data_IF_477408869201
#
_entry.id   IF_477408869201
#
_cell.length_a   1.000
_cell.length_b   1.000
_cell.length_c   1.000
_cell.angle_alpha   90.00
_cell.angle_beta   90.00
_cell.angle_gamma   90.00
#
_symmetry.space_group_name_H-M   'P 1'
#
loop_
_entity.id
_entity.type
_entity.pdbx_description
1 polymer ?
#
# COMPACT_ATOMS: atom_id res chain seq x y z
N UNK A 1 -8.65 -16.17 -5.35
CA UNK A 1 -9.46 -16.27 -4.72
C UNK A 1 -9.31 -15.94 -3.43
N UNK A 2 -8.51 -17.09 -2.92
CA UNK A 2 -8.59 -17.26 -1.43
C UNK A 2 -8.29 -16.31 -0.75
N UNK A 3 -7.33 -15.28 -1.01
CA UNK A 3 -6.65 -14.18 -0.40
C UNK A 3 -7.61 -13.44 -0.18
N UNK A 4 -8.77 -12.98 -1.16
CA UNK A 4 -9.56 -12.15 -1.19
C UNK A 4 -10.89 -12.35 -0.11
N UNK A 5 -11.01 -14.14 -0.23
CA UNK A 5 -12.00 -14.30 1.19
C UNK A 5 -10.98 -14.40 2.48
N UNK A 6 -10.03 -14.54 2.54
CA UNK A 6 -9.75 -14.39 3.80
C UNK A 6 -9.47 -12.55 4.20
N UNK A 7 -9.35 -11.92 3.25
CA UNK A 7 -9.40 -10.65 3.57
C UNK A 7 -10.14 -9.72 4.14
N UNK A 8 -11.76 -10.25 3.04
CA UNK A 8 -12.76 -10.13 3.41
C UNK A 8 -13.79 -10.53 4.83
N UNK A 9 -12.95 -12.02 5.42
CA UNK A 9 -13.78 -12.46 6.17
C UNK A 9 -12.40 -11.81 7.87
N UNK A 10 -11.24 -11.52 7.92
CA UNK A 10 -10.63 -10.41 8.93
C UNK A 10 -11.21 -9.40 8.75
N UNK A 11 -11.55 -8.52 7.83
CA UNK A 11 -12.27 -6.78 7.76
C UNK A 11 -13.39 -7.09 8.29
N UNK A 12 -14.45 -7.93 8.18
CA UNK A 12 -15.44 -8.08 9.31
C UNK A 12 -15.62 -8.85 10.13
N UNK A 13 -14.84 -9.44 10.64
CA UNK A 13 -14.60 -10.03 12.29
C UNK A 13 -14.01 -8.51 12.45
N UNK A 14 -12.85 -7.94 12.08
CA UNK A 14 -12.01 -6.86 12.98
C UNK A 14 -13.22 -5.80 13.31
N UNK A 15 -14.32 -5.66 12.03
CA UNK A 15 -14.57 -4.56 12.35
C UNK A 15 -16.07 -4.55 13.07
N UNK A 16 -16.21 -5.90 13.44
CA UNK A 16 -17.38 -6.10 14.05
C UNK A 16 -16.79 -6.27 16.23
N UNK A 17 -15.83 -6.96 16.02
CA UNK A 17 -15.24 -6.70 17.57
C UNK A 17 -14.88 -5.23 17.74
N UNK A 18 -14.44 -4.22 16.40
CA UNK A 18 -13.87 -3.47 16.70
C UNK A 18 -15.45 -1.99 17.75
N UNK A 19 -16.53 -2.45 16.60
CA UNK A 19 -17.62 -1.74 17.05
C UNK A 19 -18.26 -2.49 18.33
N UNK A 20 -18.29 -3.61 18.96
CA UNK A 20 -18.54 -3.89 20.29
C UNK A 20 -17.47 -3.56 21.41
N UNK A 21 -16.25 -3.09 20.73
CA UNK A 21 -15.25 -2.67 22.04
C UNK A 21 -15.04 -1.35 22.00
N UNK A 22 -16.01 -0.58 20.95
CA UNK A 22 -16.21 0.79 21.40
C UNK A 22 -16.80 1.37 21.96
N UNK A 23 -18.11 0.05 22.62
CA UNK A 23 -18.76 0.40 23.67
C UNK A 23 -18.41 0.56 25.31
N UNK A 24 -17.60 -0.19 25.58
CA UNK A 24 -16.50 -0.93 26.73
C UNK A 24 -15.64 0.53 26.64
N UNK A 25 -15.00 0.90 25.94
CA UNK A 25 -13.95 1.90 25.56
C UNK A 25 -13.02 1.93 24.26
N UNK A 26 -12.71 3.03 23.87
CA UNK A 26 -12.73 4.05 22.35
C UNK A 26 -10.97 3.08 21.84
N UNK A 27 -10.15 2.92 23.13
CA UNK A 27 -8.49 2.88 22.93
C UNK A 27 -8.45 1.37 22.15
N UNK A 28 -9.42 0.74 23.37
CA UNK A 28 -9.19 -1.09 22.71
C UNK A 28 -9.80 -1.13 21.50
N UNK A 29 -10.37 -0.51 20.64
CA UNK A 29 -11.20 -0.73 19.65
C UNK A 29 -10.06 -0.24 18.44
N UNK A 30 -9.24 1.22 18.69
CA UNK A 30 -8.44 1.54 18.03
C UNK A 30 -6.76 0.61 17.84
N UNK A 31 -6.75 0.12 18.84
CA UNK A 31 -5.85 -1.00 18.82
C UNK A 31 -5.87 -2.32 18.19
N UNK A 32 -7.25 -2.85 18.42
CA UNK A 32 -7.64 -4.11 17.67
C UNK A 32 -7.59 -3.33 15.98
N UNK A 33 -8.41 -2.28 15.85
CA UNK A 33 -8.21 -1.73 14.10
C UNK A 33 -7.21 -1.85 13.43
N UNK A 34 -5.99 -1.31 14.15
CA UNK A 34 -4.54 -1.31 14.02
C UNK A 34 -3.78 -2.54 13.87
N UNK A 35 -4.35 -3.58 14.41
CA UNK A 35 -4.15 -4.97 13.98
C UNK A 35 -4.42 -5.84 12.87
N UNK A 36 -6.27 -5.24 12.80
CA UNK A 36 -6.85 -5.71 11.94
C UNK A 36 -6.04 -5.34 10.23
N UNK A 37 -5.45 -3.99 10.19
CA UNK A 37 -5.29 -3.37 9.36
C UNK A 37 -3.69 -3.60 8.55
N UNK A 38 -3.09 -4.08 9.67
CA UNK A 38 -1.53 -4.63 10.10
C UNK A 38 -1.83 -6.14 9.25
N UNK A 39 -2.18 -7.08 9.84
CA UNK A 39 -2.77 -8.12 9.54
C UNK A 39 -3.27 -7.97 7.61
N UNK A 40 -4.41 -7.59 7.73
CA UNK A 40 -4.69 -7.25 6.34
C UNK A 40 -3.67 -6.74 5.10
N UNK A 41 -2.75 -5.79 5.29
CA UNK A 41 -1.57 -5.41 5.06
C UNK A 41 -0.48 -6.74 4.35
N UNK A 42 -0.24 -7.41 5.48
CA UNK A 42 0.23 -8.49 5.47
C UNK A 42 -0.16 -9.70 4.48
N UNK A 43 -1.47 -9.51 4.64
CA UNK A 43 -1.82 -10.31 3.46
C UNK A 43 -2.19 -10.42 2.12
N UNK A 44 -2.02 -9.17 1.91
CA UNK A 44 -1.96 -8.07 0.75
C UNK A 44 -0.40 -8.20 0.30
N UNK A 45 0.77 -8.44 0.84
CA UNK A 45 1.79 -9.13 0.56
C UNK A 45 2.10 -9.93 -0.30
N UNK A 46 1.63 -11.25 -0.43
CA UNK A 46 1.38 -12.46 -1.20
C UNK A 46 1.61 -12.44 -2.52
N UNK A 47 0.09 -11.79 -2.96
CA UNK A 47 -0.03 -11.45 -4.41
C UNK A 47 0.95 -10.46 -5.18
N UNK A 48 1.69 -9.64 -3.96
CA UNK A 48 2.78 -8.76 -4.54
C UNK A 48 3.96 -9.44 -5.01
N UNK A 49 4.42 -10.61 -4.04
CA UNK A 49 5.63 -11.57 -4.16
C UNK A 49 5.40 -12.19 -5.86
N UNK A 50 4.01 -13.03 -6.16
CA UNK A 50 3.23 -13.43 -7.17
C UNK A 50 3.80 -12.30 -7.98
N UNK A 51 3.31 -11.24 -8.34
CA UNK A 51 3.58 -10.29 -9.27
C UNK A 51 5.13 -10.06 -9.39
N UNK A 52 5.19 -9.86 -8.33
CA UNK A 52 7.20 -9.92 -8.20
C UNK A 52 7.95 -10.71 -9.50
N UNK A 53 7.50 -12.21 -9.00
CA UNK A 53 7.93 -13.40 -9.49
C UNK A 53 7.87 -13.32 -10.81
N UNK A 54 6.23 -13.18 -11.32
CA UNK A 54 5.63 -13.03 -12.86
C UNK A 54 6.71 -11.69 -13.51
N UNK A 55 6.89 -10.88 -12.77
CA UNK A 55 8.02 -9.34 -13.73
C UNK A 55 9.76 -9.83 -13.83
N UNK A 56 9.98 -10.67 -12.71
CA UNK A 56 11.35 -11.19 -12.91
C UNK A 56 11.26 -12.50 -14.41
N UNK A 57 10.20 -12.80 -14.37
CA UNK A 57 10.23 -13.78 -15.66
C UNK A 57 10.06 -13.41 -16.68
N UNK A 58 9.12 -12.53 -16.92
CA UNK A 58 9.09 -11.58 -18.26
C UNK A 58 10.45 -10.47 -18.22
N UNK A 59 11.42 -10.06 -17.44
CA UNK A 59 12.13 -9.08 -17.32
C UNK A 59 13.95 -10.42 -17.91
N UNK A 60 13.20 -11.47 -17.75
CA UNK A 60 14.38 -12.39 -18.51
C UNK A 60 14.21 -12.79 -19.65
N UNK A 61 12.94 -12.59 -20.12
CA UNK A 61 12.45 -12.93 -21.42
C UNK A 61 12.49 -11.52 -22.59
N UNK A 62 12.34 -10.34 -21.39
CA UNK A 62 12.24 -8.84 -22.47
C UNK A 62 13.90 -8.16 -21.62
N UNK A 63 14.67 -7.70 -22.73
CA UNK A 63 15.54 -6.38 -22.19
C UNK A 63 15.29 -5.21 -21.25
N UNK A 64 14.25 -5.45 -20.12
CA UNK A 64 13.83 -4.58 -19.35
C UNK A 64 14.30 -4.31 -18.25
N UNK A 65 14.87 -3.09 -17.93
CA UNK A 65 15.75 -3.55 -16.74
C UNK A 65 15.08 -3.58 -15.27
N UNK A 66 14.72 -4.20 -15.12
CA UNK A 66 14.74 -4.42 -13.34
C UNK A 66 14.31 -3.38 -13.14
N UNK A 67 15.27 -3.13 -12.70
CA UNK A 67 15.06 -1.83 -12.13
C UNK A 67 13.88 -0.50 -12.21
N UNK A 68 13.57 -0.32 -13.37
CA UNK A 68 12.03 -0.16 -13.77
C UNK A 68 10.58 -0.62 -12.76
N UNK A 69 10.89 -1.54 -12.49
CA UNK A 69 9.93 -2.16 -11.43
C UNK A 69 9.82 -1.75 -10.13
N UNK A 70 10.80 -1.57 -9.46
CA UNK A 70 11.17 -1.25 -8.11
C UNK A 70 10.58 -0.09 -7.88
N UNK A 71 10.36 1.52 -9.04
CA UNK A 71 9.79 2.61 -8.41
C UNK A 71 7.73 2.40 -8.66
N UNK A 72 7.71 1.39 -9.06
CA UNK A 72 6.18 0.87 -8.81
C UNK A 72 5.24 0.07 -8.31
N UNK A 73 6.31 -0.94 -7.46
CA UNK A 73 6.18 -1.48 -6.19
C UNK A 73 6.26 -0.57 -5.42
N UNK A 74 7.16 0.42 -5.20
CA UNK A 74 7.66 1.33 -3.91
C UNK A 74 6.41 2.63 -4.31
N UNK A 75 5.43 2.94 -5.21
CA UNK A 75 4.33 3.68 -4.91
C UNK A 75 3.10 3.11 -4.95
N UNK A 76 2.71 1.19 -5.38
CA UNK A 76 1.84 0.79 -4.45
C UNK A 76 2.12 0.90 -3.26
N UNK A 77 2.86 -0.10 -2.49
CA UNK A 77 3.50 0.34 -1.27
C UNK A 77 3.16 1.60 -0.56
N UNK A 78 3.62 2.45 -1.10
CA UNK A 78 3.48 4.09 -0.54
C UNK A 78 1.49 4.42 -0.48
N UNK A 79 1.07 3.99 -1.25
CA UNK A 79 -0.34 4.36 -1.26
C UNK A 79 -1.53 3.68 -0.60
N UNK A 80 -0.74 2.25 -0.16
CA UNK A 80 -1.49 1.46 0.56
C UNK A 80 -1.21 1.73 2.24
N UNK A 81 -0.02 2.51 2.40
CA UNK A 81 0.81 2.52 3.77
C UNK A 81 -0.28 3.94 4.26
N UNK A 82 -0.23 5.07 3.17
CA UNK A 82 -0.73 6.13 3.51
C UNK A 82 -2.19 6.35 3.68
N UNK A 83 -2.90 5.27 2.82
CA UNK A 83 -4.47 5.58 2.77
C UNK A 83 -4.56 4.23 3.96
N UNK A 84 -4.08 3.48 4.50
CA UNK A 84 -4.51 2.68 5.85
C UNK A 84 -4.12 3.58 6.67
N UNK A 85 -3.20 4.45 7.00
CA UNK A 85 -2.84 5.52 7.78
C UNK A 85 -3.47 6.31 8.22
N UNK A 86 -4.08 7.15 7.19
CA UNK A 86 -4.87 7.90 6.60
C UNK A 86 -6.47 7.57 7.09
N UNK A 87 -6.70 6.32 7.03
CA UNK A 87 -8.30 6.37 7.24
C UNK A 87 -7.98 5.71 8.78
N UNK A 88 -7.12 5.47 9.49
CA UNK A 88 -6.81 4.96 10.92
C UNK A 88 -6.73 5.85 11.94
N UNK A 89 -5.87 7.53 11.35
CA UNK A 89 -5.52 8.76 12.01
C UNK A 89 -7.21 9.13 12.00
N UNK A 90 -8.24 9.52 11.03
CA UNK A 90 -9.21 9.98 10.90
C UNK A 90 -10.17 8.92 12.05
N UNK A 91 -10.58 7.60 11.93
CA UNK A 91 -11.06 6.70 13.02
C UNK A 91 -10.34 7.06 14.07
N UNK A 92 -9.24 7.62 14.41
CA UNK A 92 -8.81 8.27 16.37
C UNK A 92 -9.33 9.60 16.61
N UNK A 93 -10.22 9.87 15.06
CA UNK A 93 -10.21 11.83 15.14
C UNK A 93 -9.43 12.79 15.13
N UNK A 94 -8.42 12.04 14.39
CA UNK A 94 -7.17 12.97 14.04
C UNK A 94 -7.62 13.42 12.20
N UNK A 95 -8.39 14.04 11.94
CA UNK A 95 -8.44 14.27 10.62
C UNK A 95 -7.30 14.84 10.25
N UNK A 96 -6.55 16.04 10.63
CA UNK A 96 -5.53 16.79 10.13
C UNK A 96 -4.64 15.90 9.87
N UNK A 97 -4.18 14.85 10.93
CA UNK A 97 -2.84 14.23 10.47
C UNK A 97 -2.75 13.18 9.68
N UNK A 98 -4.43 12.89 9.53
CA UNK A 98 -4.57 11.57 8.02
C UNK A 98 -4.54 12.48 6.30
N UNK A 99 -4.97 13.83 7.13
CA UNK A 99 -4.78 14.71 5.53
C UNK A 99 -3.03 14.93 5.71
N UNK A 100 -2.71 15.20 6.01
CA UNK A 100 -1.14 15.23 6.03
C UNK A 100 -0.62 13.70 5.77
N UNK A 101 -0.64 12.49 6.06
CA UNK A 101 -0.38 11.65 5.96
C UNK A 101 -0.71 11.07 4.42
N UNK A 102 -1.72 11.64 3.48
CA UNK A 102 -2.15 11.51 2.70
C UNK A 102 -1.27 12.16 1.31
N UNK A 103 -1.28 13.66 1.97
CA UNK A 103 0.20 14.91 1.14
C UNK A 103 1.21 14.42 1.10
N UNK A 104 2.11 13.81 2.23
CA UNK A 104 2.73 13.18 1.98
C UNK A 104 3.43 12.14 1.13
N UNK A 105 2.04 11.54 1.46
CA UNK A 105 1.89 9.73 0.36
C UNK A 105 2.14 10.67 -1.32
N UNK A 106 1.37 11.13 -1.25
CA UNK A 106 1.37 12.14 -2.59
C UNK A 106 2.70 12.39 -3.07
N UNK A 107 3.52 13.01 -2.39
CA UNK A 107 4.86 13.75 -2.69
C UNK A 107 6.14 12.28 -2.94
N UNK A 108 5.86 11.67 -2.15
CA UNK A 108 6.79 10.61 -2.08
C UNK A 108 6.43 9.35 -3.01
N UNK A 109 5.53 9.49 -3.56
CA UNK A 109 5.20 8.44 -5.20
C UNK A 109 5.76 9.81 -6.22
N UNK A 110 5.49 10.99 -6.06
CA UNK A 110 6.16 11.59 -7.17
C UNK A 110 7.95 10.97 -6.93
N UNK A 111 8.42 11.62 -5.90
CA UNK A 111 9.87 11.47 -5.87
C UNK A 111 10.05 9.68 -6.12
N UNK A 112 9.54 9.01 -5.86
CA UNK A 112 9.41 7.46 -6.25
C UNK A 112 9.58 7.38 -8.01
N UNK A 113 8.70 7.89 -8.84
CA UNK A 113 8.93 8.07 -9.94
C UNK A 113 10.12 8.67 -10.25
N UNK A 114 10.58 9.17 -10.24
CA UNK A 114 11.49 10.05 -10.57
C UNK A 114 12.68 9.26 -11.67
N UNK A 115 13.43 8.00 -11.42
CA UNK A 115 14.12 7.01 -11.74
C UNK A 115 13.16 7.04 -13.35
N UNK A 116 12.02 6.42 -13.34
CA UNK A 116 11.14 6.47 -14.45
C UNK A 116 11.39 7.69 -15.49
N UNK A 117 11.19 8.40 -15.03
CA UNK A 117 11.18 9.97 -15.87
C UNK A 117 12.54 10.07 -16.40
N UNK A 118 13.60 9.67 -16.19
CA UNK A 118 15.18 9.89 -16.31
C UNK A 118 15.29 8.90 -17.08
N UNK A 119 14.85 7.49 -16.91
CA UNK A 119 14.89 6.82 -18.46
C UNK A 119 14.28 6.83 -19.82
N UNK A 120 12.85 7.58 -19.54
CA UNK A 120 12.13 7.86 -20.42
C UNK A 120 12.95 8.90 -21.32
N UNK A 121 13.29 10.18 -20.50
CA UNK A 121 14.22 11.39 -20.90
C UNK A 121 15.38 10.59 -21.55
N UNK A 122 15.91 9.96 -20.99
CA UNK A 122 17.25 9.09 -21.63
C UNK A 122 16.75 8.49 -22.94
N UNK A 123 15.77 8.04 -23.33
CA UNK A 123 15.57 7.39 -24.37
C UNK A 123 14.96 8.44 -25.57
N UNK A 124 14.16 9.23 -24.77
CA UNK A 124 13.77 10.19 -25.90
C UNK A 124 15.12 10.99 -26.78
N UNK A 125 16.15 11.42 -25.74
CA UNK A 125 17.46 12.42 -26.08
C UNK A 125 18.55 11.47 -27.23
N UNK A 126 18.17 10.15 -26.73
CA UNK A 126 18.60 8.81 -28.13
C UNK A 126 18.28 9.18 -29.58
N UNK A 127 17.19 9.68 -29.52
CA UNK A 127 16.18 9.91 -30.95
C UNK A 127 16.45 10.92 -31.50
N UNK A 128 16.71 12.08 -30.65
CA UNK A 128 17.11 13.20 -31.70
C UNK A 128 18.80 13.57 -31.68
#
# INVERSE_FOLDING_TARGET
>A
METVMRLTALCLVGALLAALLRRTGGEMALLLALAVCGAAVMLLAQPLEELKGFWEEAASWGQLPVQLFVPLVKTVGIALLCRTGSDLCRDAGESAIGSVLETAGAVAAIVVSLPLFRSAWELLRSLV
#
